data_IF_400329193811
#
_entry.id   IF_400329193811
#
_cell.length_a   1.000
_cell.length_b   1.000
_cell.length_c   1.000
_cell.angle_alpha   90.00
_cell.angle_beta   90.00
_cell.angle_gamma   90.00
#
_symmetry.space_group_name_H-M   'P 1'
#
loop_
_entity.id
_entity.type
_entity.pdbx_description
1 polymer ?
#
# COMPACT_ATOMS: atom_id res chain seq x y z
N UNK A 1 -30.89 -1.05 0.14
CA UNK A 1 -30.38 0.45 -0.02
C UNK A 1 -30.17 0.69 1.24
N UNK A 2 -29.08 1.45 1.84
CA UNK A 2 -28.53 2.15 3.24
C UNK A 2 -29.85 2.80 4.04
N UNK A 3 -30.40 2.42 5.24
CA UNK A 3 -31.45 3.10 5.85
C UNK A 3 -31.01 3.91 6.83
N UNK A 4 -31.98 4.59 8.35
CA UNK A 4 -31.20 5.23 9.18
C UNK A 4 -30.15 5.90 9.16
N UNK A 5 -29.55 6.94 8.08
CA UNK A 5 -28.81 7.90 7.65
C UNK A 5 -27.88 7.27 7.20
N UNK A 6 -27.41 6.23 6.61
CA UNK A 6 -26.32 5.48 6.90
C UNK A 6 -25.74 5.38 5.35
N UNK A 7 -26.55 6.13 4.50
CA UNK A 7 -26.51 6.05 3.07
C UNK A 7 -25.22 7.63 2.59
N UNK A 8 -24.71 7.86 3.66
CA UNK A 8 -23.93 8.74 3.78
C UNK A 8 -22.58 8.55 3.49
N UNK A 9 -22.17 6.95 4.18
CA UNK A 9 -20.98 5.98 4.14
C UNK A 9 -21.38 4.42 3.28
N UNK A 10 -22.54 3.79 3.44
CA UNK A 10 -22.69 3.00 3.02
C UNK A 10 -22.75 3.10 1.83
N UNK A 11 -22.61 2.23 0.39
CA UNK A 11 -23.06 1.72 -0.53
C UNK A 11 -24.54 1.01 -0.83
N UNK A 12 -25.10 0.82 -1.75
CA UNK A 12 -26.32 0.23 -1.92
C UNK A 12 -25.72 -0.97 -2.70
N UNK A 13 -26.23 -2.32 -2.26
CA UNK A 13 -26.08 -4.09 -2.26
C UNK A 13 -25.63 -4.10 -4.16
N UNK A 14 -24.52 -4.37 -4.39
CA UNK A 14 -23.56 -4.40 -5.99
C UNK A 14 -23.15 -5.96 -5.84
N UNK A 15 -22.29 -5.76 -7.15
CA UNK A 15 -21.53 -7.24 -7.19
C UNK A 15 -20.42 -6.81 -6.18
N UNK A 16 -19.96 -5.64 -6.41
CA UNK A 16 -18.57 -5.72 -5.40
C UNK A 16 -18.74 -5.79 -4.15
N UNK A 17 -19.88 -6.27 -3.31
CA UNK A 17 -20.23 -6.76 -2.05
C UNK A 17 -19.96 -8.08 -1.73
N UNK A 18 -19.62 -9.00 -2.96
CA UNK A 18 -19.48 -10.64 -2.96
C UNK A 18 -18.15 -10.71 -3.92
N UNK A 19 -17.14 -9.19 -3.56
CA UNK A 19 -15.67 -9.72 -4.48
C UNK A 19 -14.77 -9.24 -3.25
N UNK A 20 -13.72 -9.62 -3.67
CA UNK A 20 -12.24 -9.00 -2.73
C UNK A 20 -11.49 -9.06 -3.52
N UNK A 21 -11.13 -7.64 -3.34
CA UNK A 21 -9.95 -7.02 -4.24
C UNK A 21 -8.58 -7.20 -3.40
N UNK A 22 -7.73 -7.27 -4.65
CA UNK A 22 -6.32 -8.02 -4.18
C UNK A 22 -5.61 -6.56 -4.98
N UNK A 23 -4.55 -6.27 -4.35
CA UNK A 23 -3.48 -5.32 -5.09
C UNK A 23 -2.30 -6.56 -5.53
N UNK A 24 -1.59 -5.81 -6.73
CA UNK A 24 -0.65 -6.69 -7.52
C UNK A 24 0.57 -5.43 -7.28
N UNK A 25 1.51 -5.65 -6.79
CA UNK A 25 2.53 -4.58 -7.12
C UNK A 25 4.05 -5.09 -7.78
N UNK A 26 4.26 -4.21 -8.51
CA UNK A 26 5.74 -4.73 -9.10
C UNK A 26 6.44 -3.65 -9.53
N UNK A 27 7.89 -3.53 -9.26
CA UNK A 27 8.95 -2.81 -9.27
C UNK A 27 9.35 -3.02 -10.75
N UNK A 28 10.04 -2.12 -11.66
CA UNK A 28 11.76 -2.52 -12.25
C UNK A 28 12.11 -1.72 -10.99
N UNK A 29 13.34 -1.79 -11.64
CA UNK A 29 14.86 -1.51 -10.73
C UNK A 29 14.65 -0.02 -10.86
N UNK A 30 14.90 0.37 -12.11
CA UNK A 30 14.62 2.26 -12.31
C UNK A 30 13.25 2.65 -11.83
N UNK A 31 12.51 2.26 -11.17
CA UNK A 31 11.27 2.45 -10.65
C UNK A 31 11.36 2.53 -9.29
N UNK A 32 12.29 1.32 -8.63
CA UNK A 32 12.29 1.35 -7.18
C UNK A 32 13.74 2.08 -7.06
N UNK A 33 14.53 2.06 -7.60
CA UNK A 33 15.57 2.89 -7.57
C UNK A 33 15.36 4.95 -7.12
N UNK A 34 14.01 5.36 -8.15
CA UNK A 34 13.45 6.60 -8.32
C UNK A 34 13.44 7.17 -6.69
N UNK A 35 12.75 5.68 -5.62
CA UNK A 35 12.27 5.59 -4.74
C UNK A 35 12.73 5.25 -3.69
N UNK A 36 13.94 4.56 -3.53
CA UNK A 36 14.48 3.67 -2.62
C UNK A 36 15.06 4.50 -1.72
N UNK A 37 15.79 5.98 -1.77
CA UNK A 37 16.03 6.49 -0.08
C UNK A 37 14.79 6.98 0.35
N UNK A 38 13.79 7.44 -0.02
CA UNK A 38 12.51 7.52 0.98
C UNK A 38 11.72 6.70 1.62
N UNK A 39 12.49 5.51 1.04
CA UNK A 39 11.49 4.32 1.75
C UNK A 39 12.44 3.74 2.96
N UNK A 40 13.47 4.03 2.30
CA UNK A 40 14.57 4.23 3.35
C UNK A 40 14.62 5.31 4.85
N UNK A 41 14.15 6.38 4.12
CA UNK A 41 13.82 7.10 5.08
C UNK A 41 12.76 6.92 6.44
N UNK A 42 11.93 6.68 5.71
CA UNK A 42 10.44 5.95 6.66
C UNK A 42 10.46 5.17 7.43
N UNK A 43 11.03 3.88 6.97
CA UNK A 43 11.77 3.15 7.72
C UNK A 43 13.11 2.94 9.11
N UNK A 44 13.65 3.73 8.83
CA UNK A 44 14.66 4.04 9.58
C UNK A 44 13.78 5.09 10.68
N UNK A 45 13.00 6.23 10.27
CA UNK A 45 12.32 6.90 11.34
C UNK A 45 11.47 6.19 12.31
N UNK A 46 11.15 5.32 11.28
CA UNK A 46 9.79 4.59 12.62
C UNK A 46 10.68 3.63 13.31
N UNK A 47 12.25 3.00 13.21
CA UNK A 47 12.73 2.20 13.79
C UNK A 47 12.60 0.40 13.15
N UNK A 48 11.83 0.29 12.15
CA UNK A 48 11.68 -0.92 10.76
C UNK A 48 12.86 -1.03 10.44
N UNK A 49 14.22 -1.22 11.32
CA UNK A 49 15.54 -1.67 10.39
C UNK A 49 15.35 -2.99 9.26
N UNK A 50 14.31 -3.32 9.29
CA UNK A 50 14.33 -4.85 8.73
C UNK A 50 14.10 -4.04 7.35
N UNK A 51 12.92 -3.56 7.45
CA UNK A 51 12.14 -2.57 6.44
C UNK A 51 13.61 -1.92 5.41
N UNK A 52 13.94 -0.81 5.99
CA UNK A 52 14.95 0.12 5.33
C UNK A 52 15.96 -0.81 4.63
N UNK A 53 16.45 -2.18 5.39
CA UNK A 53 17.62 -2.93 5.29
C UNK A 53 16.99 -3.87 3.90
N UNK A 54 15.59 -4.83 3.99
CA UNK A 54 15.03 -4.90 2.89
C UNK A 54 14.83 -4.37 1.14
N UNK A 55 15.29 -3.29 1.25
CA UNK A 55 14.79 -2.24 0.49
C UNK A 55 17.18 -1.84 -0.18
N UNK A 56 17.43 -1.43 1.10
CA UNK A 56 19.33 -1.28 0.78
C UNK A 56 19.69 -2.24 0.27
N UNK A 57 19.63 -3.81 0.56
CA UNK A 57 20.01 -5.02 -0.30
C UNK A 57 20.07 -5.28 -1.03
N UNK A 58 18.88 -3.93 -2.10
CA UNK A 58 18.77 -4.68 -3.57
C UNK A 58 19.69 -3.43 -4.47
N UNK A 59 20.43 -2.88 -3.46
CA UNK A 59 20.92 -1.19 -4.35
C UNK A 59 22.60 -1.48 -4.08
N UNK A 60 23.07 -2.34 -2.51
CA UNK A 60 24.59 -2.81 -2.85
C UNK A 60 24.77 -3.82 -3.65
#
# INVERSE_FOLDING_TARGET
LPTNGTAKFFSPLSVDDFIKKSSVICYSKEALESVHEDVEVFAKSEGLTAHANSVAVRFK
#
